data_IF_450419185150
#
_entry.id   IF_450419185150
#
_cell.length_a   1.000
_cell.length_b   1.000
_cell.length_c   1.000
_cell.angle_alpha   90.00
_cell.angle_beta   90.00
_cell.angle_gamma   90.00
#
_symmetry.space_group_name_H-M   'P 1'
#
loop_
_entity.id
_entity.type
_entity.pdbx_description
1 polymer ?
#
# COMPACT_ATOMS: atom_id res chain seq x y z
N UNK A 1 22.30 -6.00 -35.95
CA UNK A 1 21.52 -7.13 -34.68
C UNK A 1 20.56 -6.28 -34.18
N UNK A 2 19.87 -6.52 -34.71
CA UNK A 2 18.37 -5.90 -34.07
C UNK A 2 17.55 -6.22 -32.35
N UNK A 3 18.31 -5.46 -31.42
CA UNK A 3 17.62 -5.57 -30.21
C UNK A 3 16.32 -5.31 -30.34
N UNK A 4 15.81 -6.14 -30.31
CA UNK A 4 14.11 -6.25 -30.11
C UNK A 4 13.48 -5.31 -29.18
N UNK A 5 12.77 -4.43 -29.04
CA UNK A 5 12.36 -3.72 -28.08
C UNK A 5 11.14 -4.29 -27.56
N UNK A 6 10.82 -5.38 -28.07
CA UNK A 6 10.26 -6.15 -27.06
C UNK A 6 9.42 -5.83 -25.67
N UNK A 7 8.79 -5.20 -24.91
CA UNK A 7 8.09 -5.55 -23.94
C UNK A 7 7.59 -6.30 -23.59
N UNK A 8 8.14 -7.44 -22.26
CA UNK A 8 7.75 -8.49 -21.89
C UNK A 8 6.37 -8.30 -20.66
N UNK A 9 5.79 -9.19 -20.74
CA UNK A 9 4.31 -9.92 -19.93
C UNK A 9 5.41 -10.07 -18.01
N UNK A 10 5.29 -9.53 -17.06
CA UNK A 10 5.33 -9.09 -15.92
C UNK A 10 4.89 -10.78 -15.39
N UNK A 11 5.21 -11.68 -15.58
CA UNK A 11 5.19 -12.99 -15.17
C UNK A 11 5.17 -13.17 -13.80
N UNK A 12 4.96 -14.32 -13.07
CA UNK A 12 5.60 -14.36 -11.51
C UNK A 12 6.90 -14.61 -11.83
N UNK A 13 7.85 -15.79 -12.62
CA UNK A 13 8.69 -15.72 -12.65
C UNK A 13 9.72 -14.11 -12.98
N UNK A 14 9.21 -13.72 -13.57
CA UNK A 14 10.06 -12.33 -14.15
C UNK A 14 9.94 -11.08 -12.92
N UNK A 15 8.98 -11.57 -12.31
CA UNK A 15 8.50 -10.87 -10.57
C UNK A 15 9.09 -10.65 -9.85
N UNK A 16 9.54 -12.14 -9.49
CA UNK A 16 10.30 -12.54 -8.46
C UNK A 16 12.14 -12.16 -9.33
N UNK A 17 12.48 -12.14 -10.36
CA UNK A 17 13.79 -11.94 -10.46
C UNK A 17 14.10 -10.49 -10.71
N UNK A 18 12.90 -9.65 -11.07
CA UNK A 18 13.07 -8.39 -10.80
C UNK A 18 13.19 -7.79 -9.69
N UNK A 19 12.25 -8.01 -8.54
CA UNK A 19 12.29 -7.90 -7.26
C UNK A 19 13.66 -8.17 -6.76
N UNK A 20 14.28 -9.28 -6.79
CA UNK A 20 16.02 -9.40 -6.73
C UNK A 20 17.00 -8.17 -7.16
N UNK A 21 16.87 -7.85 -8.48
CA UNK A 21 17.56 -7.04 -9.37
C UNK A 21 17.45 -5.46 -9.06
N UNK A 22 16.30 -4.80 -8.70
CA UNK A 22 15.87 -4.02 -8.13
C UNK A 22 16.07 -3.34 -6.37
N UNK A 23 16.08 -4.62 -5.25
CA UNK A 23 16.17 -4.81 -4.41
C UNK A 23 18.01 -4.72 -4.24
N UNK A 24 18.72 -4.96 -5.27
CA UNK A 24 20.09 -4.82 -5.27
C UNK A 24 20.59 -3.59 -5.82
N UNK A 25 19.47 -2.71 -6.25
CA UNK A 25 19.71 -1.15 -7.48
C UNK A 25 19.33 -0.64 -6.14
N UNK A 26 18.60 -0.82 -5.46
CA UNK A 26 18.31 0.15 -3.76
C UNK A 26 19.38 -0.01 -2.54
N UNK A 27 20.04 -1.07 -2.82
CA UNK A 27 21.02 -0.87 -1.81
C UNK A 27 22.30 -0.91 -2.30
N UNK A 28 22.38 -0.57 -3.95
CA UNK A 28 23.86 0.17 -4.46
C UNK A 28 23.92 1.54 -4.44
N UNK A 29 22.51 2.04 -4.39
CA UNK A 29 22.46 3.40 -4.71
C UNK A 29 22.05 4.58 -3.30
N UNK A 30 21.73 3.38 -2.23
CA UNK A 30 21.19 4.04 -1.43
C UNK A 30 20.17 4.48 -1.21
N UNK A 31 18.70 4.22 -1.90
CA UNK A 31 17.76 4.62 -2.45
C UNK A 31 16.61 4.16 -1.72
N UNK A 32 15.37 4.85 -1.23
CA UNK A 32 14.85 4.82 -0.21
C UNK A 32 13.21 4.93 -0.78
N UNK A 33 12.58 3.57 -1.54
CA UNK A 33 11.15 4.16 -1.80
C UNK A 33 10.42 3.36 -0.65
N UNK A 34 9.02 4.09 -0.93
CA UNK A 34 8.06 3.40 -0.57
C UNK A 34 7.23 1.98 -0.94
N UNK A 35 6.71 1.20 0.08
CA UNK A 35 6.24 0.15 -0.80
C UNK A 35 5.52 -0.29 -1.72
N UNK A 36 4.56 0.78 -2.65
CA UNK A 36 3.92 0.99 -3.87
C UNK A 36 4.47 1.62 -4.82
N UNK A 37 5.51 2.20 -4.66
CA UNK A 37 6.68 2.58 -5.12
C UNK A 37 8.06 1.50 -5.71
N UNK A 38 7.99 0.63 -5.12
CA UNK A 38 8.92 -0.63 -4.87
C UNK A 38 8.20 -1.73 -6.01
N UNK A 39 6.82 -1.85 -5.27
CA UNK A 39 6.29 -2.58 -6.53
C UNK A 39 6.21 -2.18 -8.04
N UNK A 40 5.82 -0.81 -8.28
CA UNK A 40 5.89 -0.43 -9.34
C UNK A 40 7.09 -0.25 -10.45
N UNK A 41 8.14 0.03 -9.27
CA UNK A 41 9.56 -0.31 -9.88
C UNK A 41 9.76 -1.92 -10.63
N UNK A 42 9.81 -2.53 -9.24
CA UNK A 42 9.60 -3.93 -9.89
C UNK A 42 8.64 -4.79 -11.22
N UNK A 43 7.42 -4.07 -11.10
CA UNK A 43 6.53 -4.31 -11.87
C UNK A 43 7.18 -3.58 -13.60
N UNK A 44 7.55 -2.55 -13.77
CA UNK A 44 8.32 -1.92 -14.56
C UNK A 44 9.46 -2.98 -15.49
N UNK A 45 10.41 -3.22 -14.55
CA UNK A 45 11.68 -3.83 -14.55
C UNK A 45 11.85 -5.10 -14.59
N UNK A 46 10.22 -5.99 -14.43
CA UNK A 46 9.99 -7.56 -14.87
C UNK A 46 9.06 -7.16 -16.41
N UNK A 47 9.28 -6.55 -16.86
CA UNK A 47 8.62 -5.99 -18.01
C UNK A 47 10.33 -5.82 -19.23
N UNK A 48 11.23 -5.76 -19.01
CA UNK A 48 12.44 -5.49 -19.06
C UNK A 48 13.39 -6.74 -19.88
N UNK A 49 14.06 -6.85 -20.81
CA UNK A 49 15.01 -7.76 -20.71
C UNK A 49 16.17 -8.07 -19.66
N UNK A 50 16.36 -9.79 -18.99
CA UNK A 50 17.23 -9.44 -18.04
C UNK A 50 18.81 -8.84 -18.09
N UNK A 51 18.56 -8.17 -19.10
CA UNK A 51 20.22 -7.48 -19.76
C UNK A 51 20.11 -6.23 -19.79
N UNK A 52 18.63 -5.22 -19.38
CA UNK A 52 18.08 -4.13 -19.28
C UNK A 52 18.59 -3.65 -17.94
N UNK A 53 19.32 -2.48 -18.09
CA UNK A 53 19.49 -1.82 -16.44
C UNK A 53 18.26 -1.72 -16.02
N UNK A 54 18.42 -1.43 -14.72
CA UNK A 54 17.48 -1.43 -13.77
C UNK A 54 17.49 0.31 -13.52
N UNK A 55 16.64 0.90 -13.84
CA UNK A 55 15.77 1.80 -13.82
C UNK A 55 14.63 2.72 -13.14
N UNK A 56 14.58 4.00 -12.41
CA UNK A 56 13.70 3.69 -11.91
C UNK A 56 12.83 4.84 -12.10
N UNK A 57 11.42 4.66 -12.70
CA UNK A 57 10.20 5.35 -13.65
C UNK A 57 10.35 6.83 -13.01
N UNK A 58 10.52 7.90 -13.69
CA UNK A 58 10.42 9.17 -13.78
C UNK A 58 8.85 9.82 -13.77
N UNK A 59 7.71 8.74 -14.47
CA UNK A 59 6.77 9.19 -14.86
C UNK A 59 5.57 9.59 -13.82
N UNK A 60 4.59 9.93 -14.08
CA UNK A 60 2.88 10.59 -13.17
C UNK A 60 3.13 9.35 -12.32
N UNK A 61 2.38 7.80 -12.70
CA UNK A 61 2.16 7.27 -12.09
C UNK A 61 3.33 6.90 -10.28
N UNK A 62 4.73 6.81 -10.83
CA UNK A 62 5.72 6.94 -9.57
C UNK A 62 5.55 7.93 -9.01
N UNK A 63 5.51 9.26 -9.51
CA UNK A 63 4.97 10.42 -7.88
C UNK A 63 3.60 10.00 -7.44
N UNK A 64 2.87 9.81 -8.03
CA UNK A 64 1.49 9.40 -7.16
C UNK A 64 1.46 8.26 -6.31
N UNK A 65 2.37 7.19 -7.09
CA UNK A 65 2.15 5.99 -5.79
C UNK A 65 3.00 6.94 -4.62
N UNK A 66 4.00 7.48 -5.03
CA UNK A 66 4.85 8.27 -3.55
C UNK A 66 4.41 9.01 -2.86
N UNK A 67 3.49 9.54 -3.37
CA UNK A 67 2.43 10.38 -2.50
C UNK A 67 1.64 9.46 -1.54
N UNK A 68 0.98 8.33 -1.93
CA UNK A 68 0.04 7.63 -1.42
C UNK A 68 0.95 6.93 -0.43
N UNK A 69 2.32 6.40 -0.70
CA UNK A 69 2.83 6.23 0.40
C UNK A 69 3.76 6.94 1.90
N UNK A 70 3.76 8.05 1.47
CA UNK A 70 3.97 9.44 2.18
C UNK A 70 2.73 9.10 3.14
N UNK A 71 1.66 9.17 2.37
CA UNK A 71 -0.10 9.59 3.11
C UNK A 71 0.04 8.91 4.23
N UNK A 72 0.16 7.04 3.73
CA UNK A 72 -0.09 6.08 4.32
C UNK A 72 0.92 5.70 5.56
N UNK A 73 2.16 6.19 5.52
CA UNK A 73 3.15 6.65 6.25
C UNK A 73 2.94 7.28 7.61
N UNK A 74 2.15 8.81 7.32
CA UNK A 74 1.55 9.56 7.57
C UNK A 74 0.53 8.97 9.31
N UNK A 75 -0.43 8.09 7.93
CA UNK A 75 -1.93 8.32 8.83
C UNK A 75 -0.73 6.84 9.75
N UNK A 76 -0.25 6.12 9.31
CA UNK A 76 -0.17 5.00 10.42
C UNK A 76 0.95 5.81 11.27
N UNK A 77 1.79 6.71 11.84
CA UNK A 77 2.14 6.92 12.35
C UNK A 77 1.54 8.14 13.48
N UNK A 78 0.26 8.29 12.73
CA UNK A 78 -1.03 9.28 13.59
C UNK A 78 -1.70 8.65 14.36
N UNK A 79 -1.92 7.30 13.85
CA UNK A 79 -3.04 6.16 14.54
C UNK A 79 -2.12 5.33 15.56
N UNK A 80 -0.35 4.96 15.79
CA UNK A 80 0.33 4.61 15.95
C UNK A 80 0.11 6.14 17.82
N UNK A 81 0.72 6.84 17.63
CA UNK A 81 0.32 8.09 18.13
C UNK A 81 -0.86 7.80 18.81
N UNK A 82 -1.92 8.30 18.62
CA UNK A 82 -3.31 7.62 18.79
C UNK A 82 -3.67 6.53 20.18
N UNK A 83 -3.63 5.23 19.29
CA UNK A 83 -3.42 3.79 19.90
C UNK A 83 -2.74 3.70 21.18
N UNK A 84 -1.27 4.39 21.29
CA UNK A 84 -0.46 4.84 22.03
C UNK A 84 -1.04 5.47 23.47
N UNK A 85 -1.60 6.54 22.98
CA UNK A 85 -2.19 7.53 24.28
C UNK A 85 -3.92 6.51 24.45
N UNK A 86 -4.10 5.68 23.24
CA UNK A 86 -5.71 5.17 23.56
C UNK A 86 -5.62 3.99 24.42
N UNK A 87 -4.28 3.17 24.29
CA UNK A 87 -4.19 1.85 25.35
C UNK A 87 -4.27 2.17 26.96
N UNK A 88 -3.92 2.92 27.49
CA UNK A 88 -3.57 3.73 28.88
C UNK A 88 -4.85 3.21 29.69
N UNK A 89 -5.71 3.70 28.70
CA UNK A 89 -7.39 4.02 29.24
C UNK A 89 -8.74 3.12 29.20
N UNK A 90 -8.97 2.49 30.07
CA UNK A 90 -9.99 1.71 29.70
C UNK A 90 -11.91 2.52 29.59
N UNK A 91 -11.67 3.65 29.82
CA UNK A 91 -12.75 4.79 29.61
C UNK A 91 -12.30 5.70 28.76
N UNK A 92 -13.05 6.00 27.94
CA UNK A 92 -13.12 7.29 27.40
C UNK A 92 -13.84 8.82 27.67
N UNK A 93 -13.83 9.80 27.94
CA UNK A 93 -14.28 11.02 28.14
C UNK A 93 -15.41 11.09 26.50
N UNK A 94 -16.79 11.13 27.00
CA UNK A 94 -17.58 11.51 26.08
C UNK A 94 -18.56 12.99 26.40
N UNK A 95 -18.82 13.54 25.69
CA UNK A 95 -19.92 15.01 26.29
C UNK A 95 -21.51 14.12 25.62
N UNK A 96 -22.15 14.04 26.97
CA UNK A 96 -23.52 13.43 26.12
C UNK A 96 -24.05 14.75 26.75
N UNK A 97 -25.56 14.61 26.14
CA UNK A 97 -26.32 15.60 26.56
C UNK A 97 -27.71 14.83 26.72
N UNK A 98 -28.43 14.71 27.88
CA UNK A 98 -29.70 13.57 28.17
C UNK A 98 -31.08 14.58 28.65
N UNK A 99 -31.67 13.98 27.44
CA UNK A 99 -33.15 14.78 27.24
C UNK A 99 -33.21 15.35 25.70
N UNK A 100 -33.43 16.70 25.57
CA UNK A 100 -33.32 17.23 24.86
C UNK A 100 -31.91 18.14 24.48
N UNK A 101 -32.02 18.47 22.82
CA UNK A 101 -30.98 19.13 22.37
C UNK A 101 -30.64 20.39 23.18
N UNK A 102 -31.35 21.03 23.83
CA UNK A 102 -31.16 22.14 24.72
C UNK A 102 -30.54 21.92 26.14
N UNK A 103 -30.70 20.83 26.44
CA UNK A 103 -29.92 20.48 27.69
C UNK A 103 -28.45 20.90 28.22
N UNK A 104 -28.05 20.99 28.95
CA UNK A 104 -26.80 20.98 29.40
C UNK A 104 -26.11 20.05 29.31
N UNK A 105 -24.71 20.05 28.27
CA UNK A 105 -23.85 18.72 28.48
C UNK A 105 -22.93 18.33 29.52
N UNK A 106 -23.01 17.07 29.67
CA UNK A 106 -22.46 16.37 30.83
C UNK A 106 -21.31 15.54 30.17
N UNK A 107 -19.90 15.33 30.94
CA UNK A 107 -18.98 14.77 30.60
C UNK A 107 -19.04 13.45 31.70
N UNK A 108 -18.71 12.23 30.25
CA UNK A 108 -19.17 11.23 31.27
C UNK A 108 -18.05 10.16 30.96
N UNK A 109 -17.48 9.25 31.36
CA UNK A 109 -16.88 8.23 31.15
C UNK A 109 -17.37 6.69 30.81
N UNK A 110 -16.86 6.63 29.29
CA UNK A 110 -17.45 5.46 28.78
C UNK A 110 -16.25 4.07 28.47
N UNK A 111 -16.71 3.12 28.47
CA UNK A 111 -15.76 2.03 28.08
C UNK A 111 -16.01 1.73 26.69
N UNK A 112 -14.94 1.53 25.59
CA UNK A 112 -14.85 1.65 24.53
C UNK A 112 -15.09 0.04 24.02
N UNK A 113 -14.77 -0.75 24.60
CA UNK A 113 -15.01 -1.80 24.23
C UNK A 113 -16.65 -2.50 24.24
N UNK A 114 -17.33 -1.72 25.19
CA UNK A 114 -18.68 -1.84 25.67
C UNK A 114 -19.76 -0.72 24.59
N UNK A 115 -18.96 0.53 24.70
CA UNK A 115 -19.64 0.94 23.60
C UNK A 115 -19.84 0.16 21.78
N UNK A 116 -18.61 -0.43 21.75
CA UNK A 116 -18.24 -1.27 20.43
C UNK A 116 -19.17 -1.98 20.48
N UNK A 117 -19.30 -3.25 21.42
CA UNK A 117 -20.43 -3.61 21.44
C UNK A 117 -21.80 -3.82 21.32
N UNK A 118 -22.11 -2.74 21.65
CA UNK A 118 -23.58 -2.18 21.71
C UNK A 118 -23.62 -2.06 20.70
N UNK A 119 -23.28 -0.99 19.46
CA UNK A 119 -23.40 -0.40 18.54
C UNK A 119 -22.99 -1.72 17.07
N UNK A 120 -22.72 -2.51 17.61
CA UNK A 120 -22.04 -4.06 16.64
C UNK A 120 -20.78 -3.07 15.80
N UNK A 121 -20.02 -2.45 16.57
CA UNK A 121 -18.60 -1.91 15.80
C UNK A 121 -17.66 -2.88 16.11
N UNK A 122 -16.90 -3.63 15.18
CA UNK A 122 -16.06 -4.79 14.92
C UNK A 122 -14.66 -4.20 15.43
N UNK A 123 -13.95 -4.99 16.62
CA UNK A 123 -12.63 -4.37 17.64
C UNK A 123 -11.88 -4.05 16.60
N UNK A 124 -11.35 -4.28 15.23
CA UNK A 124 -10.69 -3.83 14.12
C UNK A 124 -11.09 -2.29 13.80
N UNK A 125 -10.41 -1.72 12.79
CA UNK A 125 -10.35 -0.78 12.11
C UNK A 125 -11.18 -0.63 10.64
N UNK A 126 -12.04 0.11 10.56
CA UNK A 126 -13.57 -0.10 9.25
C UNK A 126 -12.77 0.70 8.08
N UNK A 127 -11.57 1.22 8.26
CA UNK A 127 -10.91 2.30 7.40
C UNK A 127 -9.27 2.14 7.43
N UNK A 128 -9.02 0.70 7.47
CA UNK A 128 -7.38 0.22 7.21
C UNK A 128 -7.14 1.54 6.19
N UNK A 129 -5.81 1.87 6.44
CA UNK A 129 -4.70 3.14 5.35
C UNK A 129 -4.57 2.91 4.10
N UNK A 130 -4.71 0.72 4.24
CA UNK A 130 -4.29 -0.19 3.03
C UNK A 130 -5.25 -1.03 2.91
N UNK A 131 -5.48 -1.45 1.82
CA UNK A 131 -6.83 -2.59 1.50
C UNK A 131 -5.47 -3.14 1.32
N UNK A 132 -5.03 -4.41 1.97
CA UNK A 132 -4.35 -5.79 1.72
C UNK A 132 -4.48 -5.86 0.10
N UNK A 133 -3.26 -6.16 -0.78
CA UNK A 133 -4.16 -6.94 -1.88
C UNK A 133 -4.33 -8.06 -2.09
N UNK A 134 -5.55 -8.50 -2.36
CA UNK A 134 -6.20 -9.82 -2.32
C UNK A 134 -5.42 -11.19 -1.72
N UNK A 135 -4.98 -11.48 -1.05
CA UNK A 135 -3.71 -12.58 -1.06
C UNK A 135 -4.98 -13.62 -1.68
N UNK A 136 -5.38 -14.10 -2.56
CA UNK A 136 -5.42 -15.07 -3.23
C UNK A 136 -4.80 -15.85 -4.84
N UNK A 137 -5.13 -16.50 -5.35
CA UNK A 137 -4.39 -16.96 -6.48
C UNK A 137 -4.99 -16.34 -7.88
N UNK A 138 -4.49 -15.10 -7.85
CA UNK A 138 -5.06 -14.46 -8.83
C UNK A 138 -4.15 -14.65 -10.16
N UNK A 139 -5.13 -15.68 -11.03
CA UNK A 139 -4.39 -16.61 -11.73
C UNK A 139 -3.67 -15.47 -13.07
N UNK A 140 -2.79 -15.06 -13.14
CA UNK A 140 -2.04 -13.95 -14.05
C UNK A 140 -1.47 -15.05 -14.70
N UNK A 141 -1.06 -14.55 -15.74
CA UNK A 141 -0.39 -14.99 -17.39
C UNK A 141 0.90 -16.32 -16.91
N UNK A 142 1.25 -17.57 -17.06
CA UNK A 142 1.69 -18.59 -16.39
C UNK A 142 3.22 -18.72 -17.51
N UNK A 143 2.38 -17.99 -18.86
CA UNK A 143 3.43 -18.12 -20.38
C UNK A 143 4.02 -16.66 -20.08
N UNK A 144 4.83 -16.54 -20.72
CA UNK A 144 5.93 -15.45 -21.06
C UNK A 144 4.94 -15.70 -22.99
N UNK A 145 4.20 -14.48 -23.40
CA UNK A 145 3.95 -14.38 -24.90
C UNK A 145 4.60 -13.28 -25.58
N UNK A 146 5.84 -14.07 -26.58
CA UNK A 146 6.52 -12.45 -26.90
C UNK A 146 5.26 -11.71 -27.92
N UNK A 147 5.41 -10.82 -27.96
CA UNK A 147 4.96 -9.58 -28.51
C UNK A 147 5.12 -9.54 -30.29
N UNK A 148 4.99 -11.05 -30.61
CA UNK A 148 4.49 -10.81 -32.22
C UNK A 148 4.44 -9.59 -32.84
N UNK A 149 3.11 -8.93 -32.70
CA UNK A 149 2.03 -8.31 -33.78
C UNK A 149 2.70 -6.56 -33.76
N UNK A 150 4.03 -6.29 -32.59
CA UNK A 150 4.34 -4.78 -33.30
C UNK A 150 6.11 -5.19 -33.16
N UNK A 151 6.62 -6.22 -34.66
CA UNK A 151 7.95 -6.12 -34.67
C UNK A 151 7.69 -6.05 -36.40
N UNK A 152 7.62 -4.40 -36.21
CA UNK A 152 8.12 -3.69 -37.56
C UNK A 152 7.61 -3.97 -38.97
N UNK A 153 6.36 -3.09 -39.21
CA UNK A 153 6.59 -2.79 -41.05
C UNK A 153 7.60 -2.12 -40.92
#
# INVERSE_FOLDING_TARGET
KDTSTASKRATSNNLVTAATRVAGYFEDQSLLLGPLQTDYATVVTARLPPTAPVEIPANATMRQLGHIDLMASRHADERRRETKAQTTETYRRVRVRFGTMASAPVDCFLSVEDLRSILGIPPFDLTPSFREPVVGEVVGPSVNIEDIDHINL
#
